data_IF_815723841254
#
_entry.id   IF_815723841254
#
_cell.length_a   1.000
_cell.length_b   1.000
_cell.length_c   1.000
_cell.angle_alpha   90.00
_cell.angle_beta   90.00
_cell.angle_gamma   90.00
#
_symmetry.space_group_name_H-M   'P 1'
#
loop_
_entity.id
_entity.type
_entity.pdbx_description
1 polymer ?
#
# COMPACT_ATOMS: atom_id res chain seq x y z
N UNK A 1 -7.92 -6.06 1.37
CA UNK A 1 -8.42 -4.39 2.28
C UNK A 1 -7.45 -4.51 3.10
N UNK A 2 -7.83 -5.31 4.33
CA UNK A 2 -6.91 -5.36 5.64
C UNK A 2 -5.21 -5.57 5.08
N UNK A 3 -4.71 -6.78 4.70
CA UNK A 3 -4.19 -6.83 3.95
C UNK A 3 -2.83 -5.32 3.86
N UNK A 4 -3.23 -4.92 2.70
CA UNK A 4 -3.22 -3.92 2.02
C UNK A 4 -3.23 -2.35 3.12
N UNK A 5 -4.48 -2.50 4.06
CA UNK A 5 -4.61 -1.77 4.99
C UNK A 5 -3.79 -1.31 5.85
N UNK A 6 -3.28 -2.98 6.72
CA UNK A 6 -2.05 -2.84 7.41
C UNK A 6 -0.78 -2.63 6.73
N UNK A 7 -0.39 -2.85 5.68
CA UNK A 7 1.06 -2.66 4.90
C UNK A 7 1.09 -0.96 4.88
N UNK A 8 -0.24 -0.28 5.13
CA UNK A 8 -0.09 0.93 5.08
C UNK A 8 0.24 2.04 6.30
N UNK A 9 -0.60 1.09 7.07
CA UNK A 9 -1.13 1.74 8.90
C UNK A 9 0.08 1.21 9.85
N UNK A 10 0.99 0.26 9.43
CA UNK A 10 1.94 0.06 10.45
C UNK A 10 3.42 0.42 10.12
N UNK A 11 4.36 0.54 10.72
CA UNK A 11 5.92 0.71 10.21
C UNK A 11 6.56 -0.23 9.51
N UNK A 12 6.71 -1.10 9.69
CA UNK A 12 7.02 -2.18 9.18
C UNK A 12 6.54 -2.74 8.06
N UNK A 13 5.27 -2.84 7.67
CA UNK A 13 4.55 -2.56 6.72
C UNK A 13 4.78 -1.54 5.26
N UNK A 14 4.88 -0.78 5.93
CA UNK A 14 5.09 0.62 5.20
C UNK A 14 6.40 0.88 4.34
N UNK A 15 7.50 0.79 5.43
CA UNK A 15 8.41 0.18 4.98
C UNK A 15 9.05 -1.03 4.30
N UNK A 16 8.60 -1.83 4.02
CA UNK A 16 8.46 -2.89 2.78
C UNK A 16 7.98 -1.83 1.33
N UNK A 17 6.56 -1.74 1.56
CA UNK A 17 5.54 -1.12 0.68
C UNK A 17 5.77 0.53 0.25
N UNK A 18 6.94 1.07 0.81
CA UNK A 18 6.76 2.43 0.62
C UNK A 18 7.44 2.14 -1.28
N UNK A 19 8.14 0.91 -1.59
CA UNK A 19 8.76 0.83 -2.61
C UNK A 19 7.74 0.96 -3.83
N UNK A 20 6.64 0.49 -3.82
CA UNK A 20 5.54 0.13 -4.46
C UNK A 20 5.23 1.92 -4.89
N UNK A 21 4.93 2.79 -3.72
CA UNK A 21 4.80 4.04 -4.06
C UNK A 21 5.63 4.85 -4.16
N UNK A 22 7.16 4.53 -4.43
CA UNK A 22 7.86 5.11 -4.23
C UNK A 22 8.39 6.03 -5.73
N UNK A 23 7.75 5.90 -7.15
CA UNK A 23 7.61 6.12 -8.32
C UNK A 23 6.83 7.47 -8.37
N UNK A 24 7.33 8.16 -9.01
CA UNK A 24 6.90 9.88 -9.21
C UNK A 24 6.55 9.96 -10.82
N UNK A 25 6.11 8.88 -11.12
CA UNK A 25 5.64 8.64 -12.19
C UNK A 25 4.82 7.05 -12.40
N UNK A 26 3.62 7.07 -12.99
CA UNK A 26 2.31 5.93 -12.62
C UNK A 26 1.56 5.69 -13.81
N UNK A 27 2.53 4.36 -14.07
CA UNK A 27 2.40 3.23 -15.32
C UNK A 27 2.27 1.62 -14.79
N UNK A 28 1.93 0.97 -15.50
CA UNK A 28 2.03 -0.41 -15.10
C UNK A 28 3.26 -1.14 -14.64
N UNK A 29 4.05 -0.79 -14.82
CA UNK A 29 5.47 -0.83 -14.45
C UNK A 29 5.79 -0.88 -12.78
N UNK A 30 4.65 -0.03 -12.25
CA UNK A 30 4.63 0.57 -11.19
C UNK A 30 3.96 -1.00 -10.19
N UNK A 31 2.96 -1.74 -10.43
CA UNK A 31 2.38 -2.78 -10.33
C UNK A 31 3.28 -4.00 -9.71
N UNK A 32 4.74 -3.74 -10.14
CA UNK A 32 5.42 -4.48 -10.01
C UNK A 32 6.65 -4.13 -9.36
N UNK A 33 6.56 -3.72 -8.74
CA UNK A 33 7.89 -2.40 -7.59
C UNK A 33 7.16 -3.26 -6.26
N UNK A 34 7.88 -4.58 -5.96
CA UNK A 34 8.16 -5.28 -4.90
C UNK A 34 8.64 -4.47 -3.99
N UNK A 35 8.67 -4.41 -1.92
CA UNK A 35 9.53 -5.00 -1.59
C UNK A 35 9.86 -5.61 -0.93
N UNK A 36 10.71 -5.43 0.29
CA UNK A 36 11.58 -6.78 0.38
C UNK A 36 10.63 -7.94 1.31
N UNK A 37 9.33 -7.21 2.06
CA UNK A 37 8.96 -8.11 2.64
C UNK A 37 7.66 -8.67 2.38
N UNK A 38 6.96 -7.42 1.02
CA UNK A 38 5.51 -7.53 0.45
C UNK A 38 4.90 -9.10 0.44
N UNK A 39 6.04 -9.81 -0.01
CA UNK A 39 5.18 -11.43 0.21
C UNK A 39 4.96 -11.92 1.17
N UNK A 40 5.69 -11.47 2.25
CA UNK A 40 5.21 -12.27 3.93
C UNK A 40 4.07 -11.47 4.44
N UNK A 41 3.51 -10.25 3.94
CA UNK A 41 2.66 -9.87 4.60
C UNK A 41 0.65 -10.35 4.39
N UNK A 42 1.06 -11.14 3.44
CA UNK A 42 -0.55 -11.52 2.56
C UNK A 42 -0.57 -12.67 3.44
N UNK A 43 0.11 -13.56 3.71
CA UNK A 43 0.60 -14.65 4.40
C UNK A 43 0.10 -14.98 5.91
N UNK A 44 -0.30 -13.67 6.48
CA UNK A 44 -0.78 -13.42 8.03
C UNK A 44 -2.15 -13.63 7.72
N UNK A 45 -2.85 -13.05 6.50
CA UNK A 45 -4.30 -13.19 6.33
C UNK A 45 -4.29 -14.27 5.14
N UNK A 46 -3.45 -15.10 4.51
CA UNK A 46 -4.01 -16.11 3.63
C UNK A 46 -3.54 -17.77 4.85
N UNK A 47 -2.54 -17.89 5.66
CA UNK A 47 -2.68 -18.59 6.48
C UNK A 47 -3.65 -19.34 7.03
N UNK A 48 -4.56 -17.90 8.09
CA UNK A 48 -5.32 -18.74 8.65
C UNK A 48 -7.11 -18.53 7.86
N UNK A 49 -6.96 -18.52 6.92
CA UNK A 49 -7.41 -18.83 5.42
C UNK A 49 -7.90 -20.32 5.60
N UNK A 50 -6.49 -20.88 5.10
CA UNK A 50 -5.47 -22.32 5.04
C UNK A 50 -5.85 -23.18 6.31
N UNK A 51 -5.86 -22.40 7.49
CA UNK A 51 -5.95 -23.41 8.54
C UNK A 51 -7.52 -23.50 8.54
N UNK A 52 -8.30 -22.85 8.72
CA UNK A 52 -9.98 -22.87 8.47
C UNK A 52 -10.17 -24.50 7.13
N UNK A 53 -9.29 -24.74 6.64
CA UNK A 53 -9.63 -25.58 5.84
C UNK A 53 -9.59 -25.42 4.71
N UNK A 54 -9.40 -24.29 3.81
CA UNK A 54 -9.37 -24.04 2.63
C UNK A 54 -8.28 -24.31 1.49
N UNK A 55 -8.21 -25.02 0.32
CA UNK A 55 -7.34 -25.76 -0.20
C UNK A 55 -6.53 -24.40 -0.42
N UNK A 56 -5.04 -24.67 -0.09
CA UNK A 56 -3.77 -23.47 -0.22
C UNK A 56 -3.60 -22.80 -1.38
N UNK A 57 -3.70 -24.14 -2.45
CA UNK A 57 -3.89 -23.54 -4.01
C UNK A 57 -5.06 -22.63 -4.11
N UNK A 58 -6.36 -22.98 -4.05
CA UNK A 58 -7.48 -21.82 -4.22
C UNK A 58 -7.15 -20.30 -3.62
N UNK A 59 -6.62 -20.22 -2.49
CA UNK A 59 -6.04 -19.10 -1.59
C UNK A 59 -5.02 -18.02 -2.50
N UNK A 60 -3.76 -19.20 -3.00
CA UNK A 60 -3.59 -18.72 -3.61
C UNK A 60 -3.88 -18.20 -5.15
N UNK A 61 -4.78 -18.64 -5.75
CA UNK A 61 -5.25 -18.33 -6.60
C UNK A 61 -6.11 -17.22 -6.99
N UNK A 62 -6.79 -17.11 -5.88
CA UNK A 62 -7.57 -15.78 -5.20
C UNK A 62 -6.65 -14.67 -5.37
N UNK A 63 -5.12 -14.49 -4.22
CA UNK A 63 -4.65 -13.45 -4.64
C UNK A 63 -4.10 -12.92 -5.46
N UNK A 64 -3.54 -13.91 -6.64
CA UNK A 64 -2.93 -13.90 -8.13
C UNK A 64 -4.09 -12.82 -8.54
N UNK A 65 -5.51 -12.90 -8.40
CA UNK A 65 -6.34 -12.74 -9.39
C UNK A 65 -6.27 -11.84 -8.35
N UNK A 66 -6.51 -11.04 -7.19
CA UNK A 66 -6.39 -9.43 -6.92
C UNK A 66 -5.14 -9.15 -8.08
N UNK A 67 -4.35 -9.33 -7.56
CA UNK A 67 -2.81 -9.01 -7.50
C UNK A 67 -3.19 -8.38 -9.42
N UNK A 68 -3.63 -8.97 -10.08
CA UNK A 68 -3.29 -9.10 -11.25
C UNK A 68 -4.48 -8.17 -11.92
N UNK A 69 -6.09 -8.39 -11.19
CA UNK A 69 -6.82 -7.11 -11.57
C UNK A 69 -6.18 -5.43 -10.70
N UNK A 70 -5.46 -5.29 -9.88
CA UNK A 70 -4.80 -4.20 -9.20
C UNK A 70 -3.73 -3.81 -10.00
N UNK A 71 -2.90 -4.75 -10.81
CA UNK A 71 -2.01 -4.07 -11.72
C UNK A 71 -2.62 -3.73 -13.15
N UNK A 72 -3.68 -3.53 -13.33
CA UNK A 72 -4.17 -2.96 -14.98
C UNK A 72 -4.72 -1.56 -14.43
N UNK A 73 -5.30 -1.22 -12.46
CA UNK A 73 -5.01 0.13 -12.42
C UNK A 73 -4.12 0.72 -12.65
N UNK A 74 -3.14 0.67 -12.61
CA UNK A 74 -1.94 1.41 -12.65
C UNK A 74 -2.00 1.96 -14.06
N UNK A 75 -2.65 3.36 -14.53
CA UNK A 75 -2.63 3.98 -15.63
C UNK A 75 -3.30 5.13 -15.10
N UNK A 76 -2.89 6.37 -16.05
CA UNK A 76 -3.83 7.57 -15.97
C UNK A 76 -4.27 7.76 -17.44
N UNK A 77 -4.76 6.86 -18.24
CA UNK A 77 -5.31 6.44 -19.49
C UNK A 77 -6.69 6.57 -19.33
N UNK A 78 -7.12 5.94 -18.48
CA UNK A 78 -8.44 5.66 -18.15
C UNK A 78 -9.17 6.68 -17.22
N UNK A 79 -9.39 7.41 -17.22
CA UNK A 79 -10.01 8.74 -16.35
C UNK A 79 -10.90 8.08 -15.05
N UNK A 80 -12.34 7.78 -15.46
CA UNK A 80 -13.45 7.61 -14.60
C UNK A 80 -14.04 6.47 -15.67
N UNK A 81 -14.94 5.80 -14.51
CA UNK A 81 -15.45 4.61 -15.47
C UNK A 81 -17.29 5.12 -15.02
N UNK A 82 -18.26 4.31 -15.79
CA UNK A 82 -19.57 4.47 -15.24
C UNK A 82 -19.63 4.11 -13.76
N UNK A 83 -20.55 5.23 -13.56
CA UNK A 83 -20.89 5.24 -11.87
C UNK A 83 -21.24 3.30 -11.16
N UNK A 84 -21.82 2.48 -11.67
CA UNK A 84 -21.91 1.90 -11.43
C UNK A 84 -20.93 0.93 -11.08
N UNK A 85 -19.92 1.11 -11.84
CA UNK A 85 -18.87 0.48 -11.96
C UNK A 85 -17.50 1.08 -10.65
N UNK A 86 -17.39 2.47 -11.22
CA UNK A 86 -16.85 3.33 -9.62
C UNK A 86 -17.70 2.68 -7.99
N UNK A 87 -18.69 2.47 -8.31
CA UNK A 87 -19.18 2.35 -6.77
C UNK A 87 -18.79 0.84 -6.24
N UNK A 88 -18.78 0.00 -7.18
CA UNK A 88 -18.90 -1.29 -6.10
C UNK A 88 -17.42 -2.05 -6.39
N UNK A 89 -15.96 -1.42 -7.65
CA UNK A 89 -15.08 -1.73 -8.08
C UNK A 89 -14.02 -0.88 -7.86
N UNK A 90 -12.87 -1.34 -7.66
CA UNK A 90 -11.83 -0.55 -7.75
C UNK A 90 -11.54 -0.51 -9.13
N UNK A 91 -11.14 1.12 -9.46
CA UNK A 91 -10.69 1.70 -10.72
C UNK A 91 -9.63 2.24 -10.90
N UNK A 92 -9.12 2.78 -12.07
CA UNK A 92 -7.83 3.34 -12.04
C UNK A 92 -7.89 4.54 -11.48
N UNK A 93 -9.17 5.54 -11.30
CA UNK A 93 -9.42 6.71 -10.45
C UNK A 93 -8.94 6.55 -9.41
N UNK A 94 -9.88 5.55 -8.51
CA UNK A 94 -9.80 5.23 -6.93
C UNK A 94 -8.28 4.85 -6.75
N UNK A 95 -7.66 4.10 -7.62
CA UNK A 95 -6.34 3.76 -7.48
C UNK A 95 -5.11 4.35 -7.72
N UNK A 96 -5.18 5.44 -8.24
CA UNK A 96 -4.25 6.59 -8.85
C UNK A 96 -4.67 7.40 -6.75
N UNK A 97 -5.43 7.91 -6.87
CA UNK A 97 -5.52 8.37 -5.20
C UNK A 97 -5.21 7.51 -4.07
N UNK A 98 -5.17 6.15 -4.46
CA UNK A 98 -4.28 5.54 -3.28
C UNK A 98 -2.91 5.46 -3.54
N UNK A 99 -2.53 6.06 -4.73
CA UNK A 99 -0.97 6.11 -5.00
C UNK A 99 -0.84 7.80 -4.51
N UNK A 100 -1.66 8.53 -4.56
CA UNK A 100 -1.28 9.91 -4.02
C UNK A 100 -0.77 10.36 -3.06
N UNK A 101 0.27 11.47 -3.26
CA UNK A 101 1.38 11.63 -1.95
C UNK A 101 0.47 13.07 -1.49
N UNK A 102 -0.65 13.79 -2.32
CA UNK A 102 -1.56 14.69 -1.86
C UNK A 102 -1.96 14.27 -0.42
N UNK A 103 -1.99 15.56 0.65
CA UNK A 103 -2.07 15.04 1.40
C UNK A 103 -3.86 14.04 2.33
N UNK A 104 -4.94 14.92 1.20
CA UNK A 104 -6.04 14.70 1.15
C UNK A 104 -6.36 12.58 0.72
N UNK A 105 -5.26 12.55 -0.03
CA UNK A 105 -5.15 10.96 -0.34
C UNK A 105 -4.44 10.11 0.27
N UNK A 106 -3.82 10.48 1.29
CA UNK A 106 -3.16 9.79 2.73
C UNK A 106 -4.25 8.77 3.14
N UNK A 107 -3.45 7.63 3.06
CA UNK A 107 -4.49 6.54 3.95
C UNK A 107 -5.78 6.19 3.21
N UNK A 108 -5.88 6.38 1.90
CA UNK A 108 -7.07 6.11 0.85
C UNK A 108 -7.51 4.99 0.28
N UNK A 109 -8.12 3.86 -0.11
CA UNK A 109 -8.89 2.95 -0.94
C UNK A 109 -8.09 2.40 -0.86
N UNK A 110 -7.60 2.10 0.09
CA UNK A 110 -7.05 0.64 -0.18
C UNK A 110 -7.04 -1.07 -0.35
N UNK A 111 -8.65 -1.01 -0.94
CA UNK A 111 -9.18 -2.24 -1.70
C UNK A 111 -8.48 -2.62 -2.72
N UNK A 112 -8.66 -3.95 -3.04
CA UNK A 112 -7.65 -4.36 -4.49
C UNK A 112 -8.56 -4.49 -5.53
N UNK A 113 -9.76 -4.91 -5.60
CA UNK A 113 -11.06 -5.36 -6.26
C UNK A 113 -12.17 -4.37 -5.91
N UNK A 114 -12.26 -4.96 -4.88
CA UNK A 114 -13.93 -4.32 -4.62
C UNK A 114 -13.41 -2.84 -3.46
N UNK A 115 -14.15 -1.67 -4.02
CA UNK A 115 -13.85 -0.57 -3.68
C UNK A 115 -15.36 -0.47 -2.37
N UNK A 116 -15.91 -0.84 -2.22
CA UNK A 116 -17.03 -1.23 -1.29
C UNK A 116 -16.31 -1.39 0.20
N UNK A 117 -14.94 -2.11 -0.11
CA UNK A 117 -14.48 -1.86 1.55
C UNK A 117 -14.22 -0.59 2.43
N UNK A 118 -13.71 -0.14 1.39
CA UNK A 118 -12.99 1.38 1.50
C UNK A 118 -14.17 2.06 1.88
N UNK A 119 -15.63 2.24 1.20
CA UNK A 119 -16.93 2.95 1.77
C UNK A 119 -17.51 2.34 2.82
N UNK A 120 -17.50 0.76 3.42
CA UNK A 120 -17.60 0.31 4.36
C UNK A 120 -16.75 0.43 5.77
N UNK A 121 -15.35 0.80 5.50
CA UNK A 121 -14.84 0.93 6.45
C UNK A 121 -14.24 2.77 6.85
N UNK A 122 -14.75 3.47 5.49
CA UNK A 122 -14.46 5.12 5.75
C UNK A 122 -13.20 5.42 5.44
N UNK A 123 -12.36 4.97 4.62
CA UNK A 123 -11.24 4.95 3.75
C UNK A 123 -11.61 5.38 2.23
N UNK A 124 -12.86 5.48 1.50
CA UNK A 124 -12.84 5.69 0.64
C UNK A 124 -12.71 7.64 0.41
N UNK A 125 -11.81 7.63 -1.05
CA UNK A 125 -11.65 8.96 -1.69
C UNK A 125 -12.09 8.99 -2.80
N UNK A 126 -12.74 9.96 -3.61
CA UNK A 126 -12.94 10.50 -4.83
C UNK A 126 -11.69 10.97 -5.26
N UNK A 127 -11.15 11.22 -6.62
CA UNK A 127 -10.33 11.75 -7.16
C UNK A 127 -11.20 13.12 -7.76
N UNK A 128 -10.78 14.60 -6.77
CA UNK A 128 -11.24 15.32 -7.20
C UNK A 128 -10.24 16.65 -7.36
N UNK A 129 -8.94 16.36 -7.12
CA UNK A 129 -7.91 17.08 -8.20
C UNK A 129 -6.73 15.98 -8.50
N UNK A 130 -5.88 17.08 -9.19
CA UNK A 130 -4.59 16.15 -9.86
C UNK A 130 -4.08 14.95 -8.77
N UNK A 131 -3.93 14.02 -8.85
CA UNK A 131 -2.71 13.39 -8.19
C UNK A 131 -1.34 13.46 -8.05
N UNK A 132 -0.32 13.82 -7.49
CA UNK A 132 1.20 13.76 -7.35
C UNK A 132 1.47 12.30 -7.22
N UNK A 133 2.01 12.01 -7.22
CA UNK A 133 2.83 10.54 -7.20
C UNK A 133 3.97 10.92 -6.60
N UNK A 134 4.39 9.52 -6.08
CA UNK A 134 5.47 9.54 -5.16
C UNK A 134 5.57 9.41 -3.72
N UNK A 135 6.74 9.18 -2.94
CA UNK A 135 6.62 9.50 -1.40
C UNK A 135 6.76 10.96 -0.74
N UNK A 136 6.67 11.50 0.67
CA UNK A 136 6.91 12.75 1.12
C UNK A 136 8.05 12.73 1.14
N UNK A 137 9.17 12.14 0.65
CA UNK A 137 10.66 11.84 0.74
C UNK A 137 11.00 11.52 -0.68
N UNK A 138 11.29 11.87 -1.80
CA UNK A 138 11.31 11.23 -2.72
C UNK A 138 12.78 10.98 -2.74
N UNK A 139 12.99 9.65 -3.31
CA UNK A 139 14.49 8.63 -3.86
C UNK A 139 15.20 9.11 -4.69
N UNK A 140 16.14 10.42 -4.45
CA UNK A 140 16.61 10.63 -6.26
C UNK A 140 17.70 9.44 -5.99
N UNK A 141 17.10 8.24 -6.96
CA UNK A 141 18.58 7.23 -7.32
C UNK A 141 17.32 6.56 -8.22
N UNK A 142 18.18 5.54 -9.13
CA UNK A 142 18.04 4.51 -9.91
C UNK A 142 18.05 3.63 -9.47
N UNK A 143 19.27 3.60 -8.63
CA UNK A 143 20.27 2.17 -7.88
C UNK A 143 19.02 1.10 -7.57
N UNK A 144 18.69 0.22 -8.18
CA UNK A 144 17.73 -0.72 -7.57
C UNK A 144 17.76 -1.04 -5.69
N UNK A 145 19.19 -1.51 -5.62
CA UNK A 145 19.04 -1.96 -3.90
C UNK A 145 18.97 -0.24 -3.49
N UNK A 146 19.02 0.92 -3.53
CA UNK A 146 18.75 1.53 -2.64
C UNK A 146 17.40 2.18 -2.63
N UNK A 147 16.69 1.97 -3.95
CA UNK A 147 14.97 2.35 -3.85
C UNK A 147 14.46 1.10 -3.32
N UNK A 148 15.10 -0.17 -3.09
CA UNK A 148 14.61 -1.39 -2.61
C UNK A 148 14.56 -1.52 -1.23
N UNK A 149 15.67 -0.87 -0.75
CA UNK A 149 16.03 -0.43 0.98
C UNK A 149 15.89 0.45 1.35
N UNK A 150 15.47 1.55 1.15
CA UNK A 150 14.94 3.08 1.43
C UNK A 150 13.91 2.90 2.56
N UNK A 151 13.27 2.01 2.13
CA UNK A 151 11.95 2.45 3.50
C UNK A 151 12.41 1.73 4.91
N UNK A 152 13.55 0.61 5.17
CA UNK A 152 13.80 -0.05 5.86
C UNK A 152 14.86 0.52 6.92
N UNK A 153 15.57 1.49 5.73
CA UNK A 153 16.82 2.08 6.11
C UNK A 153 16.08 3.39 6.94
N UNK A 154 15.26 3.67 6.40
CA UNK A 154 14.69 4.82 6.89
C UNK A 154 13.63 4.48 8.07
N UNK A 155 13.10 3.42 8.61
CA UNK A 155 12.62 2.96 10.00
C UNK A 155 13.39 2.46 10.62
N UNK A 156 14.90 1.93 10.50
CA UNK A 156 15.80 1.59 11.18
C UNK A 156 16.18 3.06 11.88
N UNK A 157 16.26 4.14 11.17
CA UNK A 157 17.21 5.19 11.73
C UNK A 157 15.87 5.99 12.20
N UNK A 158 14.93 5.88 12.64
CA UNK A 158 13.82 6.32 13.18
C UNK A 158 13.82 5.33 14.31
N UNK A 159 13.78 4.17 14.50
CA UNK A 159 13.76 3.53 15.81
C UNK A 159 15.43 4.03 16.44
N UNK A 160 16.19 3.81 15.76
CA UNK A 160 17.75 3.62 16.18
C UNK A 160 17.81 5.80 17.26
N UNK A 161 16.90 6.33 16.99
CA UNK A 161 16.79 7.71 17.25
C UNK A 161 15.79 7.88 18.17
N UNK A 162 14.82 6.98 18.23
CA UNK A 162 13.99 6.69 19.28
C UNK A 162 14.47 6.37 20.37
N UNK A 163 14.41 6.98 21.79
CA UNK A 163 14.45 6.88 23.28
C UNK A 163 13.78 5.72 23.59
N UNK A 164 13.82 4.74 24.34
CA UNK A 164 13.35 4.01 25.14
C UNK A 164 12.65 2.34 24.52
N UNK A 165 12.84 1.06 24.93
CA UNK A 165 12.60 -0.32 24.16
C UNK A 165 11.21 -0.20 23.48
N UNK A 166 10.55 0.62 24.49
CA UNK A 166 9.17 0.26 24.23
C UNK A 166 8.77 1.32 23.03
N UNK A 167 9.53 2.24 22.96
CA UNK A 167 9.02 3.00 21.77
C UNK A 167 9.32 2.95 20.69
N UNK A 168 11.07 2.41 20.74
CA UNK A 168 11.68 1.70 19.43
C UNK A 168 10.62 0.34 18.84
N UNK A 169 9.84 -0.59 19.80
CA UNK A 169 8.98 -1.55 19.82
C UNK A 169 8.04 -1.15 19.08
N UNK A 170 7.08 0.18 19.31
CA UNK A 170 6.28 1.24 18.92
C UNK A 170 6.19 1.84 17.04
N UNK A 171 7.60 2.07 16.80
CA UNK A 171 7.74 2.39 15.24
C UNK A 171 8.05 1.27 14.70
N UNK A 172 8.24 0.15 14.68
CA UNK A 172 7.48 -1.05 14.11
C UNK A 172 5.90 -1.52 13.64
N UNK A 173 4.89 -1.08 14.64
CA UNK A 173 3.79 -1.25 14.43
C UNK A 173 2.76 -0.20 14.68
N UNK A 174 3.24 0.97 14.94
CA UNK A 174 2.25 2.22 14.65
C UNK A 174 2.14 2.99 13.43
N UNK A 175 1.33 3.51 13.17
CA UNK A 175 1.44 4.49 11.75
C UNK A 175 2.77 4.88 11.79
N UNK A 176 3.41 5.41 10.30
CA UNK A 176 5.04 5.58 9.53
C UNK A 176 4.82 7.14 10.25
N UNK A 177 4.29 7.78 10.65
CA UNK A 177 3.67 9.43 10.80
C UNK A 177 4.22 9.15 12.16
N UNK A 178 3.99 8.35 13.08
CA UNK A 178 4.20 8.18 14.53
C UNK A 178 5.47 8.67 15.23
N UNK A 179 5.48 9.51 16.28
CA UNK A 179 6.77 9.48 17.16
C UNK A 179 6.10 9.69 18.51
N UNK A 180 7.59 9.07 19.05
CA UNK A 180 7.21 9.38 20.47
C UNK A 180 6.91 11.08 20.92
N UNK A 181 6.28 10.85 21.60
CA UNK A 181 5.97 12.73 22.50
C UNK A 181 7.34 12.39 23.40
N UNK A 182 7.88 13.95 23.21
CA UNK A 182 9.29 14.07 24.51
C UNK A 182 8.90 13.64 26.08
#
# INVERSE_FOLDING_TARGET
YWDHRMMHRIGVGWATHTVHHSSPHFNMSVAYRFGPLDAVFPLLFSFPIVMLGYHPILVLLSEVLVQQFQAILHTEAIRKLPRPVEFLFNTPSHHRVHHGSNRQYWDKNYAGMLIIWDRMFGTFEPEVERVAYGIDQPINSNNPFTVFLHGIRRMIAKIVRTKGVRNRLKVLVKPPDWNASE
#
